data_IF_484133707125
#
_entry.id   IF_484133707125
#
_cell.length_a   1.000
_cell.length_b   1.000
_cell.length_c   1.000
_cell.angle_alpha   90.00
_cell.angle_beta   90.00
_cell.angle_gamma   90.00
#
_symmetry.space_group_name_H-M   'P 1'
#
loop_
_entity.id
_entity.type
_entity.pdbx_description
1 polymer ?
#
# COMPACT_ATOMS: atom_id res chain seq x y z
N UNK A 1 -19.66 -13.25 -1.38
CA UNK A 1 -19.50 -12.94 -2.70
C UNK A 1 -18.75 -11.66 -2.59
N UNK A 2 -17.80 -11.67 -3.18
CA UNK A 2 -16.81 -10.67 -3.15
C UNK A 2 -17.58 -9.47 -4.71
N UNK A 3 -17.99 -8.12 -4.37
CA UNK A 3 -18.03 -7.20 -5.17
C UNK A 3 -17.35 -7.30 -6.70
N UNK A 4 -18.00 -7.56 -7.18
CA UNK A 4 -17.52 -7.72 -8.74
C UNK A 4 -16.51 -6.43 -9.73
N UNK A 5 -16.96 -5.35 -9.20
CA UNK A 5 -16.10 -4.12 -9.30
C UNK A 5 -14.71 -3.99 -9.26
N UNK A 6 -13.81 -3.69 -10.28
CA UNK A 6 -12.02 -3.50 -10.33
C UNK A 6 -12.04 -2.38 -9.26
N UNK A 7 -10.92 -2.96 -8.44
CA UNK A 7 -10.69 -1.87 -7.73
C UNK A 7 -9.38 -1.18 -7.89
N UNK A 8 -9.64 0.20 -6.98
CA UNK A 8 -8.76 1.31 -7.86
C UNK A 8 -7.92 1.63 -6.30
N UNK A 9 -6.80 1.46 -6.95
CA UNK A 9 -5.79 1.93 -5.06
C UNK A 9 -5.12 2.98 -5.79
N UNK A 10 -5.37 4.06 -5.23
CA UNK A 10 -4.25 5.34 -5.48
C UNK A 10 -2.75 4.70 -4.57
N UNK A 11 -1.95 4.69 -5.53
CA UNK A 11 -0.31 4.63 -5.15
C UNK A 11 0.21 5.70 -4.77
N UNK A 12 1.03 5.56 -3.56
CA UNK A 12 1.56 6.69 -2.61
C UNK A 12 0.64 7.72 -2.53
N UNK A 13 -0.81 7.66 -2.23
CA UNK A 13 -1.49 8.69 -2.42
C UNK A 13 -2.29 8.51 -3.81
N UNK A 14 -2.13 10.12 -4.85
CA UNK A 14 -2.22 10.16 -6.13
C UNK A 14 -0.88 10.83 -6.34
N UNK A 15 0.30 9.80 -6.62
CA UNK A 15 1.56 10.48 -6.80
C UNK A 15 2.24 11.29 -8.30
N UNK A 16 0.72 10.97 -8.93
CA UNK A 16 0.64 11.51 -10.34
C UNK A 16 0.42 12.86 -10.47
N UNK A 17 -0.66 13.62 -9.41
CA UNK A 17 -1.09 14.66 -9.08
C UNK A 17 -0.24 15.73 -8.07
N UNK A 18 0.49 14.61 -7.07
CA UNK A 18 1.36 15.41 -5.94
C UNK A 18 2.05 14.58 -5.28
N UNK A 19 3.25 15.20 -4.61
CA UNK A 19 4.31 14.84 -3.77
C UNK A 19 3.78 13.40 -3.30
N UNK A 20 4.95 11.93 -4.12
CA UNK A 20 4.04 10.73 -3.48
C UNK A 20 4.55 10.75 -1.57
N UNK A 21 3.83 10.39 -0.99
CA UNK A 21 3.48 9.52 0.49
C UNK A 21 3.37 11.26 1.39
N UNK A 22 2.66 12.20 0.93
CA UNK A 22 2.76 13.09 1.46
C UNK A 22 1.00 13.28 1.97
N UNK A 23 0.86 14.08 2.85
CA UNK A 23 -0.65 14.44 3.19
C UNK A 23 -1.36 14.78 2.04
N UNK A 24 -0.72 15.56 1.49
CA UNK A 24 -1.70 16.66 -0.01
C UNK A 24 -1.46 15.23 -1.08
N UNK A 25 -0.94 14.05 -1.17
CA UNK A 25 -0.92 13.15 -2.23
C UNK A 25 -2.20 11.89 -1.78
N UNK A 26 -2.24 12.08 -0.50
CA UNK A 26 -3.30 11.10 0.08
C UNK A 26 -4.77 11.87 -0.11
N UNK A 27 -4.72 13.13 0.51
CA UNK A 27 -6.41 13.74 0.80
C UNK A 27 -6.41 13.67 -1.38
N UNK A 28 -5.41 14.14 -2.25
CA UNK A 28 -5.46 14.51 -3.57
C UNK A 28 -6.58 12.92 -4.20
N UNK A 29 -5.65 11.73 -3.67
CA UNK A 29 -6.58 10.97 -4.18
C UNK A 29 -7.80 10.54 -3.87
N UNK A 30 -7.83 10.85 -2.39
CA UNK A 30 -9.44 10.68 -1.77
C UNK A 30 -10.36 11.65 -2.34
N UNK A 31 -9.85 12.73 -2.68
CA UNK A 31 -10.63 13.85 -3.80
C UNK A 31 -10.81 14.00 -4.78
N UNK A 32 -10.40 12.88 -5.59
CA UNK A 32 -9.96 12.23 -6.77
C UNK A 32 -11.17 10.75 -6.93
N UNK A 33 -11.65 10.55 -5.72
CA UNK A 33 -12.48 9.59 -5.49
C UNK A 33 -12.18 7.78 -5.67
N UNK A 34 -10.99 8.13 -5.34
CA UNK A 34 -10.20 6.54 -4.77
C UNK A 34 -10.57 5.79 -4.21
N UNK A 35 -11.24 4.55 -3.72
CA UNK A 35 -11.86 3.89 -2.94
C UNK A 35 -10.85 3.76 -1.66
N UNK A 36 -9.49 3.34 -2.14
CA UNK A 36 -8.56 2.84 -1.66
C UNK A 36 -7.11 4.07 -1.86
N UNK A 37 -6.80 4.53 -0.49
CA UNK A 37 -5.05 4.63 -0.98
C UNK A 37 -3.88 3.88 -0.69
N UNK A 38 -2.98 3.93 -0.82
CA UNK A 38 -1.35 3.04 -0.24
C UNK A 38 -0.44 4.24 0.15
N UNK A 39 0.21 3.90 1.12
CA UNK A 39 1.51 4.43 1.35
C UNK A 39 2.26 3.33 2.09
N UNK A 40 3.76 3.76 1.65
CA UNK A 40 4.92 3.24 2.20
C UNK A 40 5.64 3.25 3.65
N UNK A 41 5.07 2.29 4.49
CA UNK A 41 5.73 2.85 6.19
C UNK A 41 6.83 2.38 6.44
N UNK A 42 7.97 3.15 6.95
CA UNK A 42 9.37 2.50 7.53
C UNK A 42 9.18 3.15 9.15
N UNK A 43 10.04 1.79 10.21
CA UNK A 43 10.14 2.52 11.39
C UNK A 43 11.61 3.53 11.50
N UNK A 44 11.78 4.46 11.75
CA UNK A 44 12.66 4.89 12.37
C UNK A 44 13.69 4.09 13.44
N UNK A 45 14.44 4.73 14.02
CA UNK A 45 15.50 4.18 14.66
C UNK A 45 14.97 4.65 16.34
N UNK A 46 14.22 5.68 16.57
CA UNK A 46 13.19 6.11 17.51
C UNK A 46 12.56 5.70 17.66
N UNK A 47 11.72 4.85 17.05
CA UNK A 47 10.33 3.93 17.26
C UNK A 47 9.59 4.87 16.15
N UNK A 48 9.53 6.14 15.59
CA UNK A 48 8.70 6.62 14.56
C UNK A 48 8.10 6.30 13.15
N UNK A 49 6.28 5.82 13.33
CA UNK A 49 6.41 5.07 11.90
C UNK A 49 6.03 6.61 10.84
N UNK A 50 7.16 6.68 9.97
CA UNK A 50 7.38 7.48 8.53
C UNK A 50 6.72 6.84 7.79
N UNK A 51 5.69 7.70 6.58
CA UNK A 51 5.36 7.26 5.48
C UNK A 51 6.88 7.65 4.66
N UNK A 52 6.72 6.68 3.88
CA UNK A 52 8.18 6.92 3.42
C UNK A 52 8.86 6.03 2.29
N UNK A 53 9.19 6.09 0.94
CA UNK A 53 9.33 4.52 0.44
C UNK A 53 10.61 4.23 0.24
N UNK A 54 11.40 5.31 0.05
CA UNK A 54 13.11 4.78 -0.22
C UNK A 54 13.70 4.67 1.21
N UNK A 55 14.95 3.75 0.96
CA UNK A 55 16.19 4.02 2.25
C UNK A 55 16.94 5.44 2.70
N UNK A 56 16.72 6.01 1.35
CA UNK A 56 17.54 7.62 1.43
C UNK A 56 16.57 8.71 1.31
N UNK A 57 16.96 9.86 1.57
CA UNK A 57 16.30 10.81 1.66
C UNK A 57 15.92 11.81 -0.30
N UNK A 58 17.39 11.22 -0.89
CA UNK A 58 17.32 12.00 -1.94
C UNK A 58 16.89 12.40 -2.92
N UNK A 59 15.94 11.18 -3.38
CA UNK A 59 15.14 10.95 -4.30
C UNK A 59 13.95 12.04 -4.42
N UNK A 60 13.36 12.53 -3.24
CA UNK A 60 12.23 12.76 -2.82
C UNK A 60 11.57 13.75 -2.01
N UNK A 61 12.74 13.98 -1.45
CA UNK A 61 13.07 15.72 -0.46
C UNK A 61 14.54 16.03 -0.88
N UNK A 62 14.77 17.52 -0.31
CA UNK A 62 15.57 18.41 -0.10
C UNK A 62 16.88 17.50 1.11
N UNK A 63 16.64 16.51 1.32
CA UNK A 63 17.79 16.31 2.32
C UNK A 63 18.74 15.23 1.58
N UNK A 64 19.64 14.41 2.31
CA UNK A 64 20.65 13.91 2.07
C UNK A 64 20.66 12.42 2.80
N UNK A 65 21.33 11.45 2.04
CA UNK A 65 21.66 9.99 2.90
C UNK A 65 20.79 9.11 3.46
N UNK A 66 20.85 8.59 3.83
CA UNK A 66 19.89 7.16 4.75
C UNK A 66 18.79 8.07 5.78
N UNK A 67 17.63 7.45 5.48
CA UNK A 67 16.08 7.95 6.45
C UNK A 67 17.00 7.68 7.85
N UNK A 68 17.69 6.55 8.17
CA UNK A 68 17.30 5.75 9.60
C UNK A 68 18.65 6.82 10.44
N UNK A 69 19.51 6.90 9.42
CA UNK A 69 20.90 8.02 9.96
C UNK A 69 20.61 9.56 10.79
N UNK A 70 19.59 9.92 10.36
CA UNK A 70 19.14 11.49 10.54
C UNK A 70 17.98 11.16 11.69
N UNK A 71 17.95 12.61 12.88
CA UNK A 71 17.63 12.81 13.73
C UNK A 71 16.43 13.13 13.03
N UNK A 72 14.97 11.95 14.29
CA UNK A 72 13.74 12.72 13.92
C UNK A 72 13.29 14.34 13.40
N UNK A 73 14.22 14.84 14.11
CA UNK A 73 13.56 15.83 14.27
C UNK A 73 14.11 16.87 12.79
N UNK A 74 15.23 16.55 12.42
CA UNK A 74 15.42 16.83 10.83
C UNK A 74 14.64 16.39 10.17
N UNK A 75 14.56 14.96 10.04
CA UNK A 75 13.60 14.52 8.85
C UNK A 75 12.48 15.13 8.60
N UNK A 76 11.70 15.97 9.95
CA UNK A 76 9.92 16.28 10.00
C UNK A 76 10.58 17.57 9.45
N UNK A 77 11.14 18.09 9.34
CA UNK A 77 11.95 19.60 8.98
C UNK A 77 12.32 19.65 7.19
N UNK A 78 12.46 18.51 6.69
CA UNK A 78 12.55 18.30 5.04
C UNK A 78 11.24 18.57 4.79
N UNK A 79 11.51 19.13 3.38
CA UNK A 79 10.56 18.99 1.97
C UNK A 79 10.49 18.45 1.62
N UNK A 80 9.68 17.71 1.52
CA UNK A 80 9.38 16.54 0.47
C UNK A 80 9.03 16.39 -0.66
N UNK A 81 8.82 17.57 -1.34
CA UNK A 81 8.47 18.28 -2.59
C UNK A 81 7.35 19.27 -2.40
N UNK A 82 7.16 20.27 -3.03
CA UNK A 82 6.20 21.47 -2.87
C UNK A 82 5.75 21.73 -1.60
N UNK A 83 6.84 22.14 -0.82
CA UNK A 83 6.46 22.02 0.55
C UNK A 83 5.92 20.98 1.72
N UNK A 84 5.66 20.15 1.02
CA UNK A 84 5.25 18.74 2.24
C UNK A 84 6.33 18.35 3.05
N UNK A 85 5.68 17.72 3.97
CA UNK A 85 6.47 17.32 5.16
C UNK A 85 6.30 15.73 4.82
N UNK A 86 7.73 14.88 5.35
CA UNK A 86 7.23 13.76 5.13
C UNK A 86 6.33 13.25 6.69
N UNK A 87 5.07 12.70 6.24
CA UNK A 87 3.86 12.07 7.52
C UNK A 87 4.81 11.24 8.52
N UNK A 88 3.71 10.84 9.49
CA UNK A 88 3.93 9.79 10.22
C UNK A 88 2.35 9.51 9.52
N UNK A 89 2.71 7.79 10.05
CA UNK A 89 1.35 6.74 10.10
C UNK A 89 0.27 7.73 10.90
N UNK A 90 0.45 8.01 11.76
CA UNK A 90 -0.91 8.46 12.57
C UNK A 90 -1.60 9.62 12.12
N UNK A 91 -0.32 10.82 11.23
CA UNK A 91 -1.06 12.14 10.73
C UNK A 91 -1.83 11.73 9.41
N UNK A 92 -1.48 10.29 8.48
CA UNK A 92 -1.98 10.16 7.66
C UNK A 92 -3.31 9.64 7.99
N UNK A 93 -3.40 8.74 8.97
CA UNK A 93 -4.63 7.92 9.21
C UNK A 93 -5.77 8.84 9.92
N UNK A 94 -5.27 9.57 10.60
CA UNK A 94 -6.02 11.37 10.83
C UNK A 94 -6.60 12.09 9.81
N UNK A 95 -5.96 11.83 8.97
CA UNK A 95 -6.11 12.32 7.75
C UNK A 95 -7.18 11.71 6.70
N UNK A 96 -6.75 10.74 6.71
CA UNK A 96 -7.93 9.64 5.80
C UNK A 96 -9.36 9.36 6.75
N UNK A 97 -9.13 9.59 7.88
CA UNK A 97 -10.64 9.75 8.84
C UNK A 97 -11.94 8.65 8.54
N UNK A 98 -11.80 7.41 8.24
CA UNK A 98 -12.49 6.18 7.13
C UNK A 98 -12.62 6.69 5.82
N UNK A 99 -12.45 7.45 5.33
CA UNK A 99 -13.16 8.03 4.03
C UNK A 99 -12.81 7.20 3.13
N UNK A 100 -11.53 6.53 3.22
CA UNK A 100 -11.67 5.58 2.34
C UNK A 100 -10.81 4.04 2.51
N UNK A 101 -10.61 3.14 1.97
CA UNK A 101 -9.80 2.13 2.48
C UNK A 101 -8.18 2.31 2.55
N UNK A 102 -7.53 1.97 3.63
CA UNK A 102 -5.86 2.21 3.37
C UNK A 102 -4.96 0.67 3.09
N UNK A 103 -4.16 1.03 1.76
CA UNK A 103 -3.58 0.10 2.31
C UNK A 103 -1.85 0.29 2.47
N UNK A 104 -1.33 0.10 3.65
CA UNK A 104 0.01 0.28 4.40
C UNK A 104 0.69 -1.06 3.94
N UNK A 105 1.79 -0.47 3.30
CA UNK A 105 2.94 -1.09 3.10
C UNK A 105 4.00 -1.13 4.02
N UNK A 106 4.95 -2.17 4.80
CA UNK A 106 5.68 -2.38 5.12
C UNK A 106 7.24 -2.48 4.72
N UNK A 107 8.04 -1.80 4.49
CA UNK A 107 9.13 -1.66 3.52
C UNK A 107 10.35 -1.95 4.45
N UNK A 108 10.25 -1.84 6.13
CA UNK A 108 11.13 -2.45 6.47
C UNK A 108 10.97 -3.26 7.40
N UNK A 109 11.78 -4.52 7.48
CA UNK A 109 11.83 -5.68 8.90
C UNK A 109 12.29 -4.83 10.53
N UNK A 110 12.11 -5.89 11.16
CA UNK A 110 12.60 -5.21 12.94
C UNK A 110 12.08 -5.00 13.38
N UNK A 111 10.69 -5.30 13.36
CA UNK A 111 9.67 -4.48 14.32
C UNK A 111 8.70 -3.61 14.04
N UNK A 112 9.01 -3.83 12.55
CA UNK A 112 7.56 -2.08 11.72
C UNK A 112 6.46 -3.18 12.14
N UNK A 113 6.17 -4.19 11.89
CA UNK A 113 4.70 -5.19 12.18
C UNK A 113 4.38 -4.99 13.29
N UNK A 114 5.27 -5.21 14.37
CA UNK A 114 4.44 -5.10 15.81
C UNK A 114 4.12 -3.35 15.87
N UNK A 115 4.92 -2.55 15.58
CA UNK A 115 4.60 -0.81 15.58
C UNK A 115 3.51 -0.63 14.50
N UNK A 116 3.22 -1.18 13.87
CA UNK A 116 2.14 -0.94 13.04
C UNK A 116 0.66 -1.68 13.01
N UNK A 117 1.06 -3.10 14.10
CA UNK A 117 -0.10 -3.48 14.62
C UNK A 117 -0.73 -2.63 15.47
N UNK A 118 0.10 -2.21 16.71
CA UNK A 118 -0.42 -0.94 17.37
C UNK A 118 -1.24 -0.05 17.07
N UNK A 119 -0.41 0.52 15.89
CA UNK A 119 -1.52 1.91 15.58
C UNK A 119 -2.58 1.78 15.28
N UNK A 120 -2.69 0.13 14.42
CA UNK A 120 -4.22 -0.31 13.54
C UNK A 120 -5.09 -0.40 14.91
N UNK A 121 -4.66 -1.14 15.69
CA UNK A 121 -5.42 -1.53 16.96
C UNK A 121 -6.10 -0.27 17.66
N UNK A 122 -5.41 0.81 18.06
CA UNK A 122 -5.98 1.85 18.43
C UNK A 122 -7.01 2.76 17.62
N UNK A 123 -6.31 2.51 16.32
CA UNK A 123 -7.48 2.75 15.41
C UNK A 123 -9.15 2.18 15.61
N UNK A 124 -8.85 0.54 15.45
CA UNK A 124 -10.26 -0.06 15.12
C UNK A 124 -10.90 -0.20 16.83
N UNK A 125 -9.78 0.12 18.03
CA UNK A 125 -10.46 0.31 18.89
C UNK A 125 -11.36 1.66 19.33
N UNK A 126 -11.23 2.74 18.32
CA UNK A 126 -11.62 3.89 18.31
C UNK A 126 -12.28 3.88 17.31
N UNK A 127 -12.65 2.91 17.18
CA UNK A 127 -14.27 2.71 16.26
C UNK A 127 -13.71 2.45 14.77
N UNK A 128 -12.73 2.76 13.72
CA UNK A 128 -12.57 2.11 12.47
C UNK A 128 -13.13 0.86 12.27
N UNK A 129 -13.63 0.52 10.74
CA UNK A 129 -13.81 -0.86 10.28
C UNK A 129 -12.77 -1.35 9.74
N UNK A 130 -12.78 -2.45 10.31
CA UNK A 130 -11.38 -3.58 10.01
C UNK A 130 -11.29 -3.40 8.72
N UNK A 131 -12.06 -4.04 8.17
CA UNK A 131 -12.18 -4.19 6.51
C UNK A 131 -11.85 -2.84 5.94
N UNK A 132 -11.27 -1.42 6.21
CA UNK A 132 -10.66 -0.13 5.77
C UNK A 132 -9.07 -0.32 6.12
N UNK A 133 -8.74 -1.71 6.55
CA UNK A 133 -7.04 -1.81 6.50
C UNK A 133 -6.94 -3.02 5.59
N UNK A 134 -6.05 -2.62 4.70
CA UNK A 134 -5.02 -3.84 3.67
C UNK A 134 -3.30 -3.16 4.68
N UNK A 135 -2.98 -4.79 4.79
CA UNK A 135 -1.47 -4.01 5.06
C UNK A 135 -0.26 -5.47 4.25
N UNK A 136 0.76 -4.77 3.52
CA UNK A 136 1.25 -5.32 2.23
C UNK A 136 2.87 -5.17 2.43
N UNK A 137 3.40 -6.54 2.34
CA UNK A 137 4.92 -6.29 2.25
C UNK A 137 5.48 -7.13 1.11
N UNK A 138 6.14 -6.59 0.11
CA UNK A 138 7.61 -7.70 -0.43
C UNK A 138 8.45 -8.19 0.89
N UNK A 139 8.81 -8.16 2.28
CA UNK A 139 8.92 -9.10 3.20
C UNK A 139 8.36 -9.80 3.79
N UNK A 140 7.62 -11.05 3.22
CA UNK A 140 6.87 -12.39 3.55
C UNK A 140 6.48 -12.20 4.91
N UNK A 141 8.32 -12.70 5.55
CA UNK A 141 8.39 -13.01 6.96
C UNK A 141 7.87 -11.79 8.02
N UNK A 142 8.09 -10.13 7.70
CA UNK A 142 7.62 -9.17 8.43
C UNK A 142 5.89 -9.27 8.17
N UNK A 143 5.56 -9.57 6.94
CA UNK A 143 4.17 -9.41 6.53
C UNK A 143 3.42 -10.73 7.51
N UNK A 144 4.06 -11.93 8.10
CA UNK A 144 3.94 -13.28 8.88
C UNK A 144 3.66 -12.41 9.60
N UNK A 145 4.88 -11.73 10.68
CA UNK A 145 4.61 -11.36 11.84
C UNK A 145 3.69 -10.47 12.06
N UNK A 146 3.47 -9.55 11.05
CA UNK A 146 2.13 -8.72 11.15
C UNK A 146 1.00 -9.79 11.11
N UNK A 147 0.69 -10.69 10.47
CA UNK A 147 -0.57 -11.28 10.33
C UNK A 147 -1.06 -12.12 11.73
N UNK A 148 0.25 -12.77 12.33
CA UNK A 148 0.55 -13.25 14.08
C UNK A 148 -0.09 -12.58 14.93
N UNK A 149 0.22 -11.04 14.95
CA UNK A 149 -0.06 -9.96 15.84
C UNK A 149 -1.28 -9.33 15.38
N UNK A 150 -2.22 -9.51 15.00
CA UNK A 150 -3.23 -9.01 14.32
C UNK A 150 -4.15 -9.48 13.28
N UNK A 151 -4.44 -11.18 13.31
CA UNK A 151 -5.25 -11.77 12.47
C UNK A 151 -6.23 -11.57 11.78
N UNK A 152 -7.33 -10.59 12.50
CA UNK A 152 -8.12 -10.05 12.12
C UNK A 152 -7.65 -9.20 10.69
N UNK A 153 -6.80 -8.41 10.74
CA UNK A 153 -6.81 -7.41 9.60
C UNK A 153 -6.34 -8.05 8.47
N UNK A 154 -7.18 -7.94 6.98
CA UNK A 154 -6.34 -8.70 5.97
C UNK A 154 -4.60 -8.22 5.43
N UNK A 155 -4.46 -9.18 5.01
CA UNK A 155 -2.96 -9.00 4.73
C UNK A 155 -2.49 -8.89 2.88
N UNK A 156 -2.15 -8.46 2.36
CA UNK A 156 -1.50 -8.87 1.49
C UNK A 156 -0.32 -9.06 0.64
N UNK A 157 0.55 -10.26 0.21
CA UNK A 157 1.00 -10.71 -0.49
C UNK A 157 1.78 -9.98 -1.64
N UNK A 158 3.09 -8.86 -1.53
CA UNK A 158 3.48 -7.88 -2.74
C UNK A 158 4.58 -9.44 -3.04
N UNK A 159 4.50 -9.43 -4.88
CA UNK A 159 5.59 -9.94 -5.80
C UNK A 159 6.31 -8.92 -6.79
N UNK A 160 6.96 -9.61 -6.64
CA UNK A 160 7.83 -9.48 -8.08
C UNK A 160 8.78 -10.40 -8.63
N UNK A 161 8.31 -11.06 -9.39
CA UNK A 161 8.17 -12.50 -10.22
C UNK A 161 7.06 -13.55 -10.06
N UNK A 162 7.24 -14.62 -10.85
CA UNK A 162 6.40 -15.41 -10.51
C UNK A 162 6.99 -16.71 -10.16
N UNK A 163 5.99 -16.66 -8.58
CA UNK A 163 6.94 -18.26 -7.96
C UNK A 163 6.44 -19.35 -8.54
N UNK A 164 7.15 -20.72 -8.16
CA UNK A 164 6.89 -21.90 -8.88
C UNK A 164 6.29 -22.53 -8.03
N UNK A 165 5.40 -22.19 -7.24
CA UNK A 165 3.87 -22.31 -6.43
C UNK A 165 2.68 -21.77 -6.48
N UNK A 166 3.14 -20.55 -7.58
CA UNK A 166 2.14 -20.22 -7.53
C UNK A 166 1.87 -18.74 -7.05
N UNK A 167 -0.07 -18.84 -6.22
CA UNK A 167 0.17 -18.41 -4.67
C UNK A 167 0.28 -19.13 -3.94
N UNK A 168 0.92 -19.73 -4.02
CA UNK A 168 1.23 -20.52 -2.55
C UNK A 168 1.71 -19.98 -1.13
N UNK A 169 2.34 -18.89 -1.28
CA UNK A 169 2.96 -18.28 -0.67
C UNK A 169 1.88 -17.06 -0.12
N UNK A 170 1.30 -16.67 -0.67
CA UNK A 170 0.08 -15.81 -0.22
C UNK A 170 -1.16 -17.21 0.83
N UNK A 171 -0.98 -18.20 -0.15
CA UNK A 171 -2.21 -19.23 0.38
C UNK A 171 -1.42 -19.70 2.37
N UNK A 172 -0.25 -19.76 2.44
CA UNK A 172 0.27 -19.93 3.47
C UNK A 172 0.44 -18.74 4.71
N UNK A 173 0.67 -17.44 3.91
CA UNK A 173 0.10 -16.19 4.78
C UNK A 173 -1.18 -16.18 5.24
N UNK A 174 -2.61 -16.60 5.23
CA UNK A 174 -3.56 -16.49 5.06
C UNK A 174 -4.63 -15.35 4.38
N UNK A 175 -3.39 -14.69 3.21
CA UNK A 175 -3.29 -13.54 2.57
C UNK A 175 -5.00 -13.25 1.57
N UNK A 176 -5.51 -11.80 1.95
CA UNK A 176 -6.81 -12.02 1.30
C UNK A 176 -6.38 -11.30 0.09
N UNK A 177 -5.26 -10.88 -0.83
CA UNK A 177 -4.50 -10.61 -1.49
C UNK A 177 -3.57 -10.78 -2.21
N UNK A 178 -2.76 -11.07 -3.27
CA UNK A 178 -1.90 -10.76 -3.99
C UNK A 178 -1.19 -10.02 -4.89
N UNK A 179 -0.26 -9.17 -4.58
CA UNK A 179 -0.38 -8.12 -5.30
C UNK A 179 1.14 -8.01 -6.13
N UNK A 180 0.64 -8.27 -7.65
CA UNK A 180 1.58 -8.53 -8.60
C UNK A 180 2.37 -7.20 -9.26
N UNK A 181 3.91 -7.15 -9.79
CA UNK A 181 4.18 -6.42 -10.74
C UNK A 181 3.68 -6.66 -12.23
N UNK A 182 3.55 -5.59 -12.42
CA UNK A 182 2.79 -5.32 -14.21
C UNK A 182 3.63 -6.58 -15.33
N UNK A 183 4.98 -6.27 -14.66
CA UNK A 183 5.80 -7.34 -15.67
C UNK A 183 5.73 -9.24 -15.75
N UNK A 184 5.21 -9.59 -14.21
CA UNK A 184 5.02 -10.74 -13.88
C UNK A 184 3.34 -11.13 -14.06
N UNK A 185 2.71 -10.75 -14.83
CA UNK A 185 1.13 -11.17 -15.02
C UNK A 185 1.09 -11.92 -15.69
N UNK A 186 0.57 -13.31 -14.90
CA UNK A 186 0.12 -14.60 -15.23
C UNK A 186 -1.04 -15.21 -15.11
N UNK A 187 -1.94 -15.47 -16.56
CA UNK A 187 -3.39 -15.83 -16.12
C UNK A 187 -3.65 -17.33 -15.37
N UNK A 188 -2.11 -18.05 -15.26
CA UNK A 188 -2.34 -19.41 -13.99
C UNK A 188 -2.30 -18.95 -12.92
N UNK A 189 -1.36 -17.89 -12.70
CA UNK A 189 -0.99 -17.62 -11.40
C UNK A 189 -2.35 -16.61 -10.19
N UNK A 190 -3.44 -16.15 -11.93
CA UNK A 190 -4.32 -15.26 -11.61
C UNK A 190 -5.28 -16.78 -10.89
N UNK A 191 -5.65 -17.45 -11.77
CA UNK A 191 -6.75 -18.70 -11.47
C UNK A 191 -6.18 -19.42 -10.39
N UNK A 192 -4.85 -19.74 -10.07
CA UNK A 192 -4.63 -20.09 -9.09
C UNK A 192 -5.02 -19.58 -7.41
N UNK A 193 -4.37 -18.00 -7.66
CA UNK A 193 -5.39 -17.21 -6.66
C UNK A 193 -6.65 -17.14 -6.10
N UNK A 194 -7.52 -17.31 -7.33
CA UNK A 194 -8.92 -16.60 -7.40
C UNK A 194 -9.33 -18.58 -6.48
N UNK A 195 -8.49 -19.45 -7.26
CA UNK A 195 -9.11 -21.35 -7.07
C UNK A 195 -8.96 -21.11 -5.47
N UNK A 196 -8.16 -20.19 -4.49
CA UNK A 196 -7.66 -20.21 -3.08
C UNK A 196 -9.04 -18.79 -2.37
N UNK A 197 -9.53 -18.05 -3.30
CA UNK A 197 -10.38 -16.92 -2.95
C UNK A 197 -9.33 -15.55 -2.28
N UNK A 198 -8.40 -15.69 -3.17
CA UNK A 198 -7.15 -14.34 -3.05
C UNK A 198 -7.46 -13.63 -4.44
N UNK A 199 -7.82 -12.26 -3.78
CA UNK A 199 -8.01 -11.16 -4.80
C UNK A 199 -6.46 -10.90 -5.26
N UNK A 200 -6.62 -10.44 -6.85
CA UNK A 200 -4.99 -10.33 -7.65
C UNK A 200 -4.88 -8.74 -8.08
N UNK A 201 -4.16 -7.80 -7.13
CA UNK A 201 -4.21 -6.52 -7.92
C UNK A 201 -2.95 -6.45 -8.27
N UNK A 202 -2.40 -5.19 -8.97
CA UNK A 202 -1.48 -5.24 -9.68
C UNK A 202 -1.05 -3.98 -10.18
N UNK A 203 0.24 -3.87 -9.70
CA UNK A 203 1.38 -2.57 -9.50
C UNK A 203 2.24 -2.45 -10.59
N UNK A 204 2.53 -1.19 -10.97
CA UNK A 204 1.76 -0.21 -10.89
C UNK A 204 1.13 0.39 -12.20
N UNK A 205 -0.04 0.14 -12.41
CA UNK A 205 -0.34 0.47 -13.46
C UNK A 205 -1.18 1.88 -13.98
N UNK A 206 -0.79 2.75 -15.29
CA UNK A 206 -0.62 3.78 -15.58
C UNK A 206 -1.66 4.17 -16.53
N UNK A 207 -1.28 3.47 -17.51
CA UNK A 207 -2.05 3.19 -18.85
C UNK A 207 -3.42 3.01 -19.11
N UNK A 208 -4.52 3.26 -19.33
CA UNK A 208 -5.60 2.86 -19.14
C UNK A 208 -5.88 1.53 -19.97
N UNK A 209 -5.23 1.67 -21.48
CA UNK A 209 -5.65 0.10 -21.96
C UNK A 209 -4.65 -0.96 -20.98
N UNK A 210 -3.54 -0.89 -20.84
CA UNK A 210 -3.36 -1.90 -20.05
C UNK A 210 -4.22 -2.30 -18.80
N UNK A 211 -4.64 -1.25 -18.36
CA UNK A 211 -6.03 -1.67 -16.71
C UNK A 211 -6.81 -2.45 -17.70
N UNK A 212 -7.54 -1.77 -18.66
CA UNK A 212 -8.43 -2.55 -19.48
C UNK A 212 -7.99 -4.07 -19.54
N UNK A 213 -6.75 -4.36 -20.07
CA UNK A 213 -6.19 -5.51 -20.88
C UNK A 213 -6.32 -6.20 -19.72
N UNK A 214 -5.57 -5.90 -18.35
CA UNK A 214 -5.60 -6.47 -17.25
C UNK A 214 -6.97 -7.05 -16.59
N UNK A 215 -7.89 -5.97 -16.00
CA UNK A 215 -9.14 -6.66 -15.66
C UNK A 215 -9.56 -7.98 -17.14
N UNK A 216 -9.70 -7.49 -18.45
CA UNK A 216 -10.05 -8.81 -19.14
C UNK A 216 -9.21 -10.26 -18.64
N UNK A 217 -8.02 -10.10 -18.27
CA UNK A 217 -7.30 -11.25 -17.66
C UNK A 217 -7.57 -12.08 -16.47
N UNK A 218 -8.75 -10.95 -15.90
CA UNK A 218 -9.53 -11.54 -14.24
C UNK A 218 -8.34 -10.73 -13.30
N UNK A 219 -8.01 -9.99 -13.63
CA UNK A 219 -7.46 -9.11 -12.15
C UNK A 219 -8.64 -8.08 -11.39
N UNK A 220 -7.98 -8.42 -9.95
CA UNK A 220 -9.74 -7.36 -9.30
C UNK A 220 -9.51 -6.04 -9.41
N UNK A 221 -8.09 -5.74 -9.33
CA UNK A 221 -8.05 -4.20 -9.32
C UNK A 221 -6.43 -3.61 -9.40
N UNK A 222 -6.31 -2.02 -9.55
CA UNK A 222 -4.60 -1.91 -9.89
C UNK A 222 -4.42 -1.05 -8.67
N UNK A 223 -3.06 -0.72 -7.82
CA UNK A 223 -2.70 0.59 -7.94
C UNK A 223 -2.02 1.57 -8.65
N UNK A 224 -2.51 2.66 -9.20
CA UNK A 224 -2.20 3.33 -9.93
C UNK A 224 -1.34 5.13 -9.50
N UNK A 225 -0.68 5.77 -9.93
CA UNK A 225 -0.22 6.74 -9.97
C UNK A 225 -1.70 7.84 -10.04
N UNK A 226 -2.67 7.60 -10.83
CA UNK A 226 -3.64 8.45 -11.62
C UNK A 226 -4.88 7.80 -11.37
N UNK A 227 -5.52 8.30 -10.08
CA UNK A 227 -6.78 7.26 -9.92
C UNK A 227 -7.84 7.52 -10.48
N UNK A 228 -7.86 8.86 -11.14
CA UNK A 228 -8.80 9.48 -11.54
C UNK A 228 -8.69 9.07 -12.98
N UNK A 229 -7.50 8.32 -13.70
CA UNK A 229 -8.27 7.56 -15.09
C UNK A 229 -8.37 6.00 -15.10
N UNK A 230 -8.37 5.96 -14.25
CA UNK A 230 -9.06 4.36 -13.73
C UNK A 230 -10.42 4.33 -13.17
N UNK A 231 -10.64 5.31 -12.56
CA UNK A 231 -12.16 5.79 -12.39
C UNK A 231 -12.92 6.07 -13.53
N UNK A 232 -12.24 6.61 -14.20
CA UNK A 232 -13.19 7.49 -15.44
C UNK A 232 -13.11 5.73 -16.64
N UNK A 233 -12.76 4.86 -16.50
CA UNK A 233 -12.54 3.72 -17.17
C UNK A 233 -13.98 3.47 -17.27
N UNK A 234 -14.72 3.19 -15.99
CA UNK A 234 -16.28 3.13 -15.87
C UNK A 234 -16.16 1.16 -16.07
N UNK A 235 -15.02 0.61 -15.51
CA UNK A 235 -14.49 -0.89 -15.68
C UNK A 235 -15.18 -1.90 -14.34
#
# INVERSE_FOLDING_TARGET
MFSSAFTVIGHRGARGHAPENTLLAIDTGIALGAPWVEFDVQRHPSGALLVFHDLTLDRTTNGHGFLADQPLAALRALDAGGGQLIPTLQEVLDLVDQRVGVNIELKSAGGTAEAVAAVIRSHVEAGWPVEKFLVSSFHLPELWEFKQLAPEIPVGALLCGVPLDWAGCALELGAATLNLSSEFVDPRLIADAHAHGIKVYVYTVNDPAEMRLLRQMGVDGVFTDYPDRALALAI
#
